data_IF_730465825129
#
_entry.id   IF_730465825129
#
_cell.length_a   1.000
_cell.length_b   1.000
_cell.length_c   1.000
_cell.angle_alpha   90.00
_cell.angle_beta   90.00
_cell.angle_gamma   90.00
#
_symmetry.space_group_name_H-M   'P 1'
#
loop_
_entity.id
_entity.type
_entity.pdbx_description
1 polymer ?
#
# COMPACT_ATOMS: atom_id res chain seq x y z
N UNK A 1 40.59 -10.87 32.04
CA UNK A 1 40.85 -11.37 30.45
C UNK A 1 39.77 -10.35 29.85
N UNK A 2 40.39 -10.01 29.44
CA UNK A 2 39.35 -8.88 27.94
C UNK A 2 38.73 -9.12 26.75
N UNK A 3 38.20 -10.56 26.72
CA UNK A 3 38.13 -11.01 25.63
C UNK A 3 37.55 -10.76 24.67
N UNK A 4 36.85 -9.78 24.78
CA UNK A 4 36.02 -8.76 23.63
C UNK A 4 36.98 -8.17 23.08
N UNK A 5 38.53 -7.58 23.45
CA UNK A 5 39.45 -6.42 23.15
C UNK A 5 40.13 -7.32 22.27
N UNK A 6 40.61 -9.01 22.36
CA UNK A 6 41.47 -9.67 21.44
C UNK A 6 40.32 -9.83 20.48
N UNK A 7 38.98 -10.55 20.63
CA UNK A 7 37.72 -10.79 19.43
C UNK A 7 37.77 -9.28 18.44
N UNK A 8 37.49 -8.54 18.98
CA UNK A 8 37.63 -7.45 18.14
C UNK A 8 39.04 -6.79 17.70
N UNK A 9 40.04 -6.78 18.01
CA UNK A 9 41.68 -7.00 17.29
C UNK A 9 41.70 -8.00 16.69
N UNK A 10 41.13 -9.44 15.89
CA UNK A 10 41.13 -10.46 15.62
C UNK A 10 40.45 -9.87 14.06
N UNK A 11 39.29 -9.70 14.40
CA UNK A 11 38.35 -9.06 13.46
C UNK A 11 38.30 -8.05 12.70
N UNK A 12 39.06 -6.76 13.66
CA UNK A 12 39.89 -5.89 12.51
C UNK A 12 41.03 -6.43 11.79
N UNK A 13 41.59 -7.15 11.92
CA UNK A 13 42.61 -7.82 11.23
C UNK A 13 42.46 -8.32 9.74
N UNK A 14 41.55 -9.51 10.59
CA UNK A 14 40.63 -10.10 9.23
C UNK A 14 39.84 -9.35 8.04
N UNK A 15 39.25 -8.50 9.04
CA UNK A 15 38.63 -7.70 8.04
C UNK A 15 39.64 -6.76 6.94
N UNK A 16 41.06 -6.36 7.12
CA UNK A 16 42.36 -6.00 6.27
C UNK A 16 42.79 -7.23 5.51
N UNK A 17 41.97 -8.25 5.99
CA UNK A 17 43.08 -9.84 5.23
C UNK A 17 42.02 -10.20 3.93
N UNK A 18 40.70 -9.40 3.69
CA UNK A 18 39.85 -9.35 2.58
C UNK A 18 39.00 -10.68 2.63
N UNK A 19 39.24 -12.00 3.34
CA UNK A 19 38.20 -12.80 2.71
C UNK A 19 37.54 -12.49 4.04
N UNK A 20 37.65 -12.15 5.29
CA UNK A 20 36.24 -11.67 5.84
C UNK A 20 35.45 -10.64 5.19
N UNK A 21 35.83 -9.61 4.65
CA UNK A 21 35.17 -8.35 3.81
C UNK A 21 34.21 -9.11 2.73
N UNK A 22 34.50 -10.18 2.19
CA UNK A 22 34.14 -10.75 1.39
C UNK A 22 32.85 -11.68 1.60
N UNK A 23 33.02 -12.62 2.63
CA UNK A 23 31.42 -13.07 3.34
C UNK A 23 30.61 -11.60 3.73
N UNK A 24 31.09 -10.25 4.15
CA UNK A 24 30.24 -9.86 4.69
C UNK A 24 29.42 -9.02 3.80
N UNK A 25 30.51 -8.92 2.79
CA UNK A 25 29.60 -8.16 2.01
C UNK A 25 28.94 -8.46 1.03
N UNK A 26 29.00 -10.18 0.77
CA UNK A 26 27.71 -10.89 0.23
C UNK A 26 26.72 -10.70 1.03
N UNK A 27 26.95 -10.91 2.57
CA UNK A 27 25.65 -10.75 3.78
C UNK A 27 25.16 -9.81 3.42
N UNK A 28 25.76 -8.59 3.41
CA UNK A 28 25.22 -7.32 3.22
C UNK A 28 23.64 -6.93 2.01
N UNK A 29 24.85 -7.27 0.75
CA UNK A 29 24.14 -7.65 -0.56
C UNK A 29 22.78 -8.44 -0.14
N UNK A 30 23.07 -9.38 0.56
CA UNK A 30 21.66 -10.17 0.61
C UNK A 30 20.67 -9.66 1.36
N UNK A 31 20.85 -9.25 2.09
CA UNK A 31 19.95 -8.20 3.11
C UNK A 31 19.39 -7.13 2.65
N UNK A 32 20.54 -6.14 1.57
CA UNK A 32 19.90 -4.81 1.04
C UNK A 32 18.60 -5.79 -0.34
N UNK A 33 19.29 -6.73 -0.92
CA UNK A 33 18.40 -7.30 -2.08
C UNK A 33 16.57 -7.49 -1.01
N UNK A 34 16.96 -8.76 -0.03
CA UNK A 34 15.53 -9.24 0.56
C UNK A 34 14.79 -7.59 0.65
N UNK A 35 15.27 -6.82 1.29
CA UNK A 35 14.95 -5.44 1.66
C UNK A 35 14.27 -5.05 0.48
N UNK A 36 14.68 -4.71 -0.73
CA UNK A 36 14.60 -3.99 -2.13
C UNK A 36 13.29 -4.36 -2.67
N UNK A 37 13.21 -6.20 -2.83
CA UNK A 37 11.89 -6.80 -2.90
C UNK A 37 10.67 -6.37 -2.02
N UNK A 38 11.21 -6.42 -0.76
CA UNK A 38 9.59 -6.09 0.21
C UNK A 38 9.19 -4.71 -0.21
N UNK A 39 10.49 -3.95 -0.19
CA UNK A 39 9.75 -2.59 -0.59
C UNK A 39 8.83 -2.21 -1.93
N UNK A 40 9.63 -3.16 -2.57
CA UNK A 40 8.27 -3.33 -4.55
C UNK A 40 7.52 -3.70 -4.32
N UNK A 41 7.60 -4.92 -3.33
CA UNK A 41 5.91 -5.26 -3.11
C UNK A 41 5.14 -4.71 -2.54
N UNK A 42 5.86 -3.72 -1.24
CA UNK A 42 4.29 -3.18 -0.78
C UNK A 42 4.48 -1.85 -1.60
N UNK A 43 5.23 -1.29 -2.02
CA UNK A 43 5.10 -0.33 -2.96
C UNK A 43 4.06 -0.74 -4.45
N UNK A 44 4.29 -1.58 -5.18
CA UNK A 44 3.02 -1.95 -5.87
C UNK A 44 1.74 -2.25 -5.17
N UNK A 45 1.71 -2.83 -4.34
CA UNK A 45 0.40 -2.98 -3.04
C UNK A 45 -0.30 -1.92 -2.74
N UNK A 46 0.96 -0.51 -2.34
CA UNK A 46 0.59 0.61 -2.27
C UNK A 46 0.05 1.40 -3.54
N UNK A 47 0.66 1.24 -4.57
CA UNK A 47 -0.07 1.93 -6.12
C UNK A 47 -1.16 1.00 -6.30
N UNK A 48 -1.37 -0.43 -6.07
CA UNK A 48 -2.77 -0.74 -6.71
C UNK A 48 -3.89 -0.83 -5.74
N UNK A 49 -3.42 -0.20 -4.62
CA UNK A 49 -4.47 0.24 -3.42
C UNK A 49 -5.13 1.84 -3.55
N UNK A 50 -3.58 2.90 -3.98
CA UNK A 50 -3.48 3.84 -4.31
C UNK A 50 -4.36 4.48 -5.81
N UNK A 51 -4.54 3.49 -6.16
CA UNK A 51 -5.19 3.36 -7.76
C UNK A 51 -6.97 3.45 -7.06
N UNK A 52 -7.23 3.08 -6.21
CA UNK A 52 -8.09 3.06 -5.32
C UNK A 52 -8.89 3.83 -4.50
N UNK A 53 -7.94 4.77 -4.34
CA UNK A 53 -7.78 6.40 -3.28
C UNK A 53 -7.99 7.16 -4.10
N UNK A 54 -7.81 7.29 -5.73
CA UNK A 54 -7.95 8.39 -6.37
C UNK A 54 -9.25 9.25 -6.42
N UNK A 55 -10.34 8.53 -5.96
CA UNK A 55 -11.51 9.82 -5.80
C UNK A 55 -12.24 9.28 -4.23
N UNK A 56 -11.43 10.12 -3.42
CA UNK A 56 -12.40 10.63 -1.87
C UNK A 56 -13.71 11.56 -2.78
N UNK A 57 -13.86 11.73 -4.15
CA UNK A 57 -15.04 13.01 -4.75
C UNK A 57 -15.64 13.53 -3.72
N UNK A 58 -14.61 14.15 -2.97
CA UNK A 58 -15.30 15.15 -1.78
C UNK A 58 -14.18 15.57 -0.69
N UNK A 59 -14.80 16.10 0.55
CA UNK A 59 -13.45 17.11 1.33
C UNK A 59 -12.85 16.37 2.27
N UNK A 60 -13.67 15.16 2.71
CA UNK A 60 -13.10 14.15 3.90
C UNK A 60 -13.88 13.09 3.15
N UNK A 61 -13.30 12.02 3.97
CA UNK A 61 -13.66 10.61 3.43
C UNK A 61 -13.28 9.79 5.02
N UNK A 62 -14.72 8.73 5.38
CA UNK A 62 -14.13 7.58 6.56
C UNK A 62 -14.26 6.51 5.75
N UNK A 63 -13.40 5.45 5.84
CA UNK A 63 -13.57 4.35 5.60
C UNK A 63 -12.84 3.37 6.84
N UNK A 64 -13.87 1.85 6.39
CA UNK A 64 -13.24 1.14 7.62
C UNK A 64 -12.95 -0.23 7.06
N UNK A 65 -12.90 -1.33 7.44
CA UNK A 65 -13.13 -2.55 7.06
C UNK A 65 -14.65 -3.07 7.38
N UNK A 66 -14.97 -2.62 8.66
CA UNK A 66 -16.46 -2.63 8.72
C UNK A 66 -17.49 -1.33 8.34
N UNK A 67 -18.98 -1.90 8.24
CA UNK A 67 -19.80 -0.61 8.37
C UNK A 67 -19.91 0.31 8.73
N UNK A 68 -19.48 1.29 8.15
CA UNK A 68 -19.34 2.85 8.71
C UNK A 68 -20.79 3.01 9.76
N UNK A 69 -20.93 3.47 10.76
CA UNK A 69 -22.23 3.47 11.96
C UNK A 69 -22.35 4.70 11.47
N UNK A 70 -24.05 4.70 11.25
CA UNK A 70 -25.26 5.52 10.97
C UNK A 70 -24.97 6.96 11.43
N UNK A 71 -24.63 6.73 12.46
CA UNK A 71 -24.67 8.23 13.38
C UNK A 71 -23.33 9.27 12.50
N UNK A 72 -22.35 8.68 11.77
CA UNK A 72 -21.96 9.72 10.77
C UNK A 72 -22.76 10.36 9.51
N UNK A 73 -23.12 9.58 9.30
CA UNK A 73 -24.12 10.51 8.02
C UNK A 73 -25.35 11.02 9.25
N UNK A 74 -25.87 10.67 9.93
CA UNK A 74 -26.92 11.35 10.80
C UNK A 74 -26.00 12.89 11.28
N UNK A 75 -25.18 12.86 11.88
CA UNK A 75 -24.00 14.08 12.06
C UNK A 75 -23.45 14.73 10.87
N UNK A 76 -23.11 14.21 9.89
CA UNK A 76 -23.49 15.21 8.74
C UNK A 76 -24.49 15.71 8.23
N UNK A 77 -25.18 15.15 8.21
CA UNK A 77 -26.84 15.64 7.42
C UNK A 77 -27.13 16.85 8.86
N UNK A 78 -27.21 16.85 10.31
CA UNK A 78 -26.91 17.67 10.99
C UNK A 78 -26.35 19.04 11.06
N UNK A 79 -25.02 18.81 10.57
CA UNK A 79 -23.94 19.90 9.98
C UNK A 79 -24.62 20.62 8.51
N UNK A 80 -25.22 19.81 8.08
CA UNK A 80 -25.64 20.33 6.91
C UNK A 80 -24.60 19.92 5.77
N UNK A 81 -23.96 18.91 5.80
CA UNK A 81 -22.77 18.57 5.05
C UNK A 81 -23.43 17.58 3.75
N UNK A 82 -23.01 17.93 2.44
CA UNK A 82 -23.04 16.93 1.40
C UNK A 82 -22.39 15.39 2.04
N UNK A 83 -22.90 14.45 1.95
CA UNK A 83 -22.29 13.36 2.12
C UNK A 83 -22.74 12.02 0.78
N UNK A 84 -21.97 11.32 0.73
CA UNK A 84 -22.22 10.04 0.16
C UNK A 84 -21.70 9.03 0.40
N UNK A 85 -22.67 7.61 0.13
CA UNK A 85 -21.55 6.20 0.36
C UNK A 85 -21.25 5.58 -0.57
N UNK A 86 -19.90 4.91 -0.53
CA UNK A 86 -19.21 3.88 -1.57
C UNK A 86 -18.51 3.12 -0.97
N UNK A 87 -18.66 1.91 -1.25
CA UNK A 87 -18.06 0.47 -1.84
C UNK A 87 -17.13 0.32 -2.23
N UNK A 88 -15.74 0.03 -2.05
CA UNK A 88 -15.03 -0.97 -2.87
C UNK A 88 -14.24 -2.00 -2.15
N UNK A 89 -14.34 -3.02 -3.49
CA UNK A 89 -13.96 -4.12 -2.96
C UNK A 89 -13.18 -5.18 -4.14
N UNK A 90 -11.98 -5.83 -3.86
CA UNK A 90 -11.54 -6.48 -5.24
C UNK A 90 -12.33 -7.86 -5.77
N UNK A 91 -12.32 -7.67 -6.69
CA UNK A 91 -13.39 -9.31 -6.86
C UNK A 91 -12.74 -9.78 -8.57
N UNK A 92 -12.78 -11.06 -8.74
CA UNK A 92 -12.71 -11.78 -10.08
C UNK A 92 -13.81 -11.07 -11.31
N UNK A 93 -13.53 -10.79 -12.37
CA UNK A 93 -14.67 -10.52 -13.20
C UNK A 93 -14.35 -11.80 -14.32
N UNK A 94 -15.65 -12.42 -14.73
CA UNK A 94 -15.49 -13.40 -15.58
C UNK A 94 -16.10 -13.10 -16.77
N UNK A 95 -15.26 -13.74 -18.27
CA UNK A 95 -16.20 -13.60 -19.42
C UNK A 95 -16.00 -14.42 -20.34
N UNK A 96 -16.63 -15.41 -20.92
CA UNK A 96 -16.50 -16.26 -21.05
C UNK A 96 -15.73 -17.67 -20.40
N UNK A 97 -14.50 -18.08 -21.01
CA UNK A 97 -13.01 -18.87 -20.57
C UNK A 97 -12.22 -17.74 -19.76
N UNK A 98 -12.17 -16.69 -20.04
CA UNK A 98 -11.38 -15.29 -19.53
C UNK A 98 -11.81 -14.79 -18.33
N UNK A 99 -11.00 -14.38 -17.10
CA UNK A 99 -11.02 -13.81 -15.91
C UNK A 99 -9.58 -13.00 -15.36
N UNK A 100 -10.25 -11.82 -15.12
CA UNK A 100 -9.21 -10.75 -14.56
C UNK A 100 -9.46 -10.36 -13.23
N UNK A 101 -8.54 -9.83 -12.47
CA UNK A 101 -9.13 -9.51 -11.00
C UNK A 101 -9.64 -7.85 -11.25
N UNK A 102 -10.30 -7.39 -11.04
CA UNK A 102 -10.74 -6.14 -10.74
C UNK A 102 -11.14 -5.71 -9.68
N UNK A 103 -10.77 -3.94 -9.18
CA UNK A 103 -11.43 -3.32 -8.06
C UNK A 103 -12.67 -2.85 -8.39
N UNK A 104 -14.21 -3.26 -7.89
CA UNK A 104 -15.26 -3.03 -8.12
C UNK A 104 -15.60 -1.64 -7.06
N UNK A 105 -16.04 -0.55 -7.59
CA UNK A 105 -16.30 0.58 -6.85
C UNK A 105 -17.85 0.83 -6.90
N UNK A 106 -18.68 0.39 -5.90
CA UNK A 106 -19.90 0.87 -6.08
C UNK A 106 -20.01 2.12 -5.11
N UNK A 107 -20.81 3.00 -5.89
CA UNK A 107 -20.87 4.27 -5.38
C UNK A 107 -22.46 5.01 -5.50
N UNK A 108 -23.17 5.76 -4.16
CA UNK A 108 -24.75 5.82 -3.79
C UNK A 108 -24.81 6.84 -5.44
N UNK A 109 -25.71 7.25 -4.77
CA UNK A 109 -26.43 8.55 -6.10
C UNK A 109 -25.98 10.07 -5.33
N UNK A 110 -25.30 10.80 -6.05
CA UNK A 110 -24.42 11.95 -6.07
C UNK A 110 -23.04 12.30 -5.67
N UNK A 111 -22.32 11.23 -5.86
CA UNK A 111 -20.86 11.04 -6.17
C UNK A 111 -20.55 10.99 -7.58
N UNK A 112 -19.60 12.37 -7.88
CA UNK A 112 -18.56 12.66 -6.77
C UNK A 112 -19.31 14.07 -6.08
N UNK A 113 -19.32 14.27 -4.91
CA UNK A 113 -19.23 15.47 -4.48
C UNK A 113 -18.70 16.72 -4.69
N UNK A 114 -17.50 16.13 -5.42
CA UNK A 114 -16.18 17.09 -5.93
C UNK A 114 -16.08 16.45 -7.01
N UNK A 115 -16.38 17.66 -8.27
CA UNK A 115 -16.27 17.38 -9.96
C UNK A 115 -16.88 16.60 -10.33
N UNK A 116 -16.42 15.91 -11.45
CA UNK A 116 -17.38 15.04 -12.46
C UNK A 116 -16.26 13.93 -12.71
N UNK A 117 -16.95 12.53 -12.78
CA UNK A 117 -16.63 11.34 -13.15
C UNK A 117 -16.93 11.43 -14.88
N UNK A 118 -15.49 11.00 -15.24
CA UNK A 118 -15.49 10.96 -16.53
C UNK A 118 -15.07 9.34 -17.40
N UNK A 119 -15.85 8.90 -17.92
CA UNK A 119 -15.33 7.91 -18.25
C UNK A 119 -14.55 7.79 -19.90
N UNK A 120 -13.18 7.86 -19.93
CA UNK A 120 -12.57 7.27 -21.12
C UNK A 120 -12.90 6.39 -21.83
N UNK A 121 -12.55 6.18 -22.64
CA UNK A 121 -12.64 4.61 -23.69
C UNK A 121 -11.36 4.52 -24.75
N UNK A 122 -10.49 3.64 -23.84
CA UNK A 122 -9.38 3.15 -24.02
C UNK A 122 -9.77 3.04 -25.74
N UNK A 123 -9.50 3.83 -26.78
CA UNK A 123 -9.50 2.76 -28.57
C UNK A 123 -8.15 2.35 -28.80
#
# INVERSE_FOLDING_TARGET
MNVLRHAARALRRELFAGDLLTVFAALVLGVAVMTAVGTLVDRVTLALTGSAAEVIGGDLGVTGRQDIPAAFAAEAQRRGLRHTRLVSFPSVLFHGDASQMANIKAVAAGYPLRGELRVARDT
#
